data_IF_916424980394
#
_entry.id   IF_916424980394
#
_cell.length_a   1.000
_cell.length_b   1.000
_cell.length_c   1.000
_cell.angle_alpha   90.00
_cell.angle_beta   90.00
_cell.angle_gamma   90.00
#
_symmetry.space_group_name_H-M   'P 1'
#
loop_
_entity.id
_entity.type
_entity.pdbx_description
1 polymer ?
#
# COMPACT_ATOMS: atom_id res chain seq x y z
N UNK A 1 -0.27 -44.93 -20.31
CA UNK A 1 1.29 -44.03 -20.05
C UNK A 1 0.38 -43.44 -18.85
N UNK A 2 0.79 -43.16 -17.65
CA UNK A 2 0.54 -42.31 -16.51
C UNK A 2 1.45 -41.51 -16.50
N UNK A 3 1.34 -39.87 -16.44
CA UNK A 3 1.91 -38.80 -16.37
C UNK A 3 1.95 -38.49 -14.91
N UNK A 4 2.85 -38.92 -14.24
CA UNK A 4 3.26 -38.40 -12.98
C UNK A 4 3.22 -36.64 -12.78
N UNK A 5 2.21 -36.15 -12.25
CA UNK A 5 2.57 -34.88 -11.95
C UNK A 5 3.54 -34.68 -10.80
N UNK A 6 4.58 -33.95 -11.14
CA UNK A 6 5.90 -33.54 -10.57
C UNK A 6 5.22 -32.68 -9.53
N UNK A 7 5.47 -33.37 -8.42
CA UNK A 7 4.48 -32.40 -7.09
C UNK A 7 6.21 -31.48 -6.89
N UNK A 8 5.85 -30.13 -6.82
CA UNK A 8 7.26 -29.67 -6.01
C UNK A 8 6.63 -29.43 -4.57
N UNK A 9 8.23 -29.88 -3.85
CA UNK A 9 7.79 -29.46 -2.75
C UNK A 9 8.36 -28.07 -2.44
N UNK A 10 7.52 -27.58 -1.99
CA UNK A 10 7.46 -26.17 -1.62
C UNK A 10 8.32 -25.73 -0.51
N UNK A 11 8.85 -26.82 0.89
CA UNK A 11 9.14 -27.16 1.61
C UNK A 11 10.79 -27.32 1.62
N UNK A 12 11.09 -27.52 -0.10
CA UNK A 12 12.41 -27.34 -0.36
C UNK A 12 13.18 -26.04 -0.90
N UNK A 13 12.22 -25.37 -1.51
CA UNK A 13 12.23 -23.95 -1.96
C UNK A 13 13.61 -22.89 -1.21
N UNK A 14 14.80 -22.92 -1.61
CA UNK A 14 15.60 -21.93 -1.10
C UNK A 14 15.58 -20.82 -1.64
N UNK A 15 16.55 -19.84 -1.02
CA UNK A 15 16.78 -18.46 -1.36
C UNK A 15 17.88 -17.73 -0.64
N UNK A 16 18.96 -17.73 -0.72
CA UNK A 16 20.15 -17.20 0.07
C UNK A 16 19.63 -15.46 -0.08
N UNK A 17 20.12 -14.59 1.20
CA UNK A 17 20.14 -13.47 1.37
C UNK A 17 21.32 -12.77 1.33
N UNK A 18 21.77 -11.56 0.65
CA UNK A 18 23.23 -11.76 0.50
C UNK A 18 23.37 -9.93 0.47
N UNK A 19 22.63 -9.18 -0.23
CA UNK A 19 22.17 -7.91 -1.11
C UNK A 19 22.92 -6.73 -0.01
N UNK A 20 22.78 -6.87 1.16
CA UNK A 20 22.80 -5.62 2.00
C UNK A 20 22.64 -6.54 3.70
N UNK A 21 23.40 -5.21 4.43
CA UNK A 21 23.12 -4.92 5.95
C UNK A 21 22.81 -4.08 6.07
N UNK A 22 21.86 -3.86 7.81
CA UNK A 22 21.03 -2.87 8.18
C UNK A 22 21.60 -2.74 9.42
N UNK A 23 22.58 -2.12 9.86
CA UNK A 23 23.07 -1.39 11.38
C UNK A 23 22.42 -0.38 11.88
N UNK A 24 22.27 -0.34 13.43
CA UNK A 24 22.07 0.59 13.85
C UNK A 24 22.78 2.04 13.37
N UNK A 25 24.11 2.29 13.33
CA UNK A 25 24.45 3.32 12.98
C UNK A 25 24.51 3.84 11.15
N UNK A 26 23.59 2.87 10.68
CA UNK A 26 23.46 3.25 8.86
C UNK A 26 22.18 3.60 9.04
N UNK A 27 21.51 4.00 9.79
CA UNK A 27 19.95 4.22 9.82
C UNK A 27 19.55 5.49 10.07
N UNK A 28 18.79 6.59 9.63
CA UNK A 28 18.16 7.93 10.11
C UNK A 28 17.52 7.98 11.79
N UNK A 29 17.44 8.90 12.38
CA UNK A 29 17.19 9.08 13.17
C UNK A 29 15.71 9.28 13.60
N UNK A 30 15.12 9.42 12.47
CA UNK A 30 13.62 9.71 12.10
C UNK A 30 13.23 8.89 11.07
N UNK A 31 11.90 7.87 11.28
CA UNK A 31 11.69 6.73 10.19
C UNK A 31 11.28 7.00 9.40
N UNK A 32 10.75 8.57 9.08
CA UNK A 32 10.03 8.89 7.55
C UNK A 32 11.50 9.31 6.57
N UNK A 33 12.16 9.80 7.44
CA UNK A 33 13.83 9.93 6.79
C UNK A 33 14.06 8.47 6.40
N UNK A 34 14.15 7.57 7.07
CA UNK A 34 14.85 6.33 7.22
C UNK A 34 13.91 5.93 5.55
N UNK A 35 12.43 5.41 5.65
CA UNK A 35 11.75 5.38 4.38
C UNK A 35 12.05 6.12 3.59
N UNK A 36 12.26 6.66 3.41
CA UNK A 36 12.36 7.85 2.00
C UNK A 36 13.62 7.42 1.38
N UNK A 37 14.77 7.11 2.38
CA UNK A 37 16.01 6.67 1.49
C UNK A 37 16.38 5.43 1.13
N UNK A 38 15.02 4.35 1.90
CA UNK A 38 14.86 3.26 1.13
C UNK A 38 14.13 3.06 -0.01
N UNK A 39 13.18 3.65 -0.52
CA UNK A 39 12.35 3.78 -1.37
C UNK A 39 12.86 4.66 -2.37
N UNK A 40 13.76 5.93 -2.25
CA UNK A 40 14.54 6.54 -3.23
C UNK A 40 15.53 5.67 -3.90
N UNK A 41 15.96 4.70 -3.63
CA UNK A 41 17.05 3.35 -3.65
C UNK A 41 16.27 2.39 -4.24
N UNK A 42 14.65 1.94 -3.87
CA UNK A 42 14.19 1.41 -4.75
C UNK A 42 13.68 1.88 -6.17
N UNK A 43 13.19 3.12 -6.41
CA UNK A 43 13.39 3.53 -7.46
C UNK A 43 14.47 3.61 -8.03
N UNK A 44 15.99 3.58 -7.74
CA UNK A 44 17.30 4.60 -8.16
C UNK A 44 17.25 2.75 -8.99
N UNK A 45 16.78 1.63 -8.24
CA UNK A 45 17.54 0.30 -8.73
C UNK A 45 16.42 -0.46 -9.69
N UNK A 46 15.54 0.50 -10.09
CA UNK A 46 14.24 -0.22 -11.12
C UNK A 46 13.35 -1.52 -9.90
N UNK A 47 13.50 -1.26 -9.02
CA UNK A 47 12.75 -2.43 -8.19
C UNK A 47 11.14 -2.00 -8.73
N UNK A 48 10.45 -3.27 -9.55
CA UNK A 48 9.31 -3.14 -9.87
C UNK A 48 7.82 -2.77 -8.89
N UNK A 49 7.27 -1.60 -9.87
CA UNK A 49 6.26 -0.80 -8.91
C UNK A 49 6.53 -0.67 -7.27
N UNK A 50 7.90 0.23 -7.06
CA UNK A 50 7.87 0.52 -5.93
C UNK A 50 6.96 1.01 -4.56
N UNK A 51 6.32 2.00 -5.03
CA UNK A 51 5.02 2.30 -4.01
C UNK A 51 3.93 1.32 -4.59
N UNK A 52 3.94 0.03 -4.89
CA UNK A 52 2.92 -0.72 -4.14
C UNK A 52 3.07 -0.93 -2.88
N UNK A 53 2.44 -1.11 -2.19
CA UNK A 53 1.93 -1.89 -1.06
C UNK A 53 0.68 -2.43 -0.61
N UNK A 54 0.36 -3.69 0.41
CA UNK A 54 -0.38 -4.96 0.79
C UNK A 54 -0.63 -3.74 1.94
N UNK A 55 -2.15 -3.55 1.69
CA UNK A 55 -2.93 -2.70 3.08
C UNK A 55 -3.80 -3.67 3.60
N UNK A 56 -3.53 -4.01 4.90
CA UNK A 56 -4.06 -4.79 5.48
C UNK A 56 -5.44 -4.07 6.53
N UNK A 57 -6.30 -4.46 6.42
CA UNK A 57 -7.52 -4.03 7.10
C UNK A 57 -8.29 -4.91 8.23
N UNK A 58 -9.35 -4.14 9.00
CA UNK A 58 -9.79 -5.26 9.73
C UNK A 58 -11.57 -5.28 9.65
N UNK A 59 -12.26 -6.26 9.28
CA UNK A 59 -13.55 -6.14 9.51
C UNK A 59 -14.17 -5.88 10.95
N UNK A 60 -15.27 -5.46 11.20
CA UNK A 60 -16.20 -5.21 12.60
C UNK A 60 -16.41 -6.72 13.38
N UNK A 61 -16.25 -8.03 12.76
CA UNK A 61 -16.25 -8.86 13.38
C UNK A 61 -14.55 -9.72 13.40
N UNK A 62 -13.57 -8.73 13.16
CA UNK A 62 -12.08 -8.86 13.88
C UNK A 62 -11.81 -9.52 12.84
N UNK A 63 -12.06 -9.57 11.39
CA UNK A 63 -11.23 -10.66 10.57
C UNK A 63 -10.60 -9.75 9.89
N UNK A 64 -8.80 -10.05 9.44
CA UNK A 64 -8.36 -8.95 8.35
C UNK A 64 -8.01 -8.87 7.19
N UNK A 65 -7.98 -8.73 5.98
CA UNK A 65 -8.02 -8.64 4.76
C UNK A 65 -7.09 -7.27 4.53
N UNK A 66 -6.44 -8.14 3.14
CA UNK A 66 -5.43 -7.47 2.56
C UNK A 66 -5.98 -7.10 0.90
N UNK A 67 -4.86 -6.07 0.34
CA UNK A 67 -4.72 -5.84 -1.13
C UNK A 67 -3.99 -5.45 -1.15
N UNK A 68 -3.29 -5.32 -2.60
CA UNK A 68 -2.54 -4.04 -3.15
C UNK A 68 -3.22 -2.48 -3.35
N UNK A 69 -2.65 -1.50 -3.11
CA UNK A 69 -2.84 -0.37 -3.39
C UNK A 69 -1.50 0.51 -3.26
N UNK A 70 -1.51 1.56 -3.78
CA UNK A 70 0.00 2.40 -4.25
C UNK A 70 -0.29 3.27 -3.27
N UNK A 71 0.95 3.94 -2.54
CA UNK A 71 1.33 4.87 -2.17
C UNK A 71 1.25 6.18 -3.24
N UNK A 72 0.81 7.06 -2.91
CA UNK A 72 0.58 9.04 -3.50
C UNK A 72 1.47 9.48 -3.06
N UNK A 73 1.44 9.57 -1.69
CA UNK A 73 2.10 11.24 -0.96
C UNK A 73 2.23 10.44 0.33
N UNK A 74 3.71 11.32 0.60
CA UNK A 74 4.63 10.81 2.12
C UNK A 74 5.05 11.66 2.10
N UNK A 75 4.49 12.50 3.06
CA UNK A 75 4.94 13.85 4.32
C UNK A 75 5.67 13.50 5.35
N UNK A 76 5.15 14.05 5.86
CA UNK A 76 5.57 14.88 7.86
C UNK A 76 4.22 14.08 8.82
N UNK A 77 3.25 13.90 8.09
CA UNK A 77 1.95 13.30 8.83
C UNK A 77 1.89 12.35 8.68
N UNK A 78 2.10 11.50 7.43
CA UNK A 78 2.06 9.84 7.17
C UNK A 78 2.12 9.26 5.73
N UNK A 79 1.79 8.27 5.13
CA UNK A 79 1.30 7.50 4.38
C UNK A 79 -0.11 7.33 3.58
N UNK A 80 0.15 8.60 2.49
CA UNK A 80 -1.26 8.40 1.93
C UNK A 80 -2.03 7.29 1.06
N UNK A 81 -2.65 7.14 0.50
CA UNK A 81 -3.56 6.14 -0.89
C UNK A 81 -4.63 6.24 -0.85
N UNK A 82 -5.44 6.49 -2.30
CA UNK A 82 -6.73 6.71 -2.57
C UNK A 82 -7.91 5.85 -3.28
N UNK A 83 -8.82 5.55 -2.86
CA UNK A 83 -9.22 4.55 -2.84
C UNK A 83 -11.15 5.44 -2.66
N UNK A 84 -11.98 4.26 -3.19
CA UNK A 84 -13.41 4.30 -2.77
C UNK A 84 -13.59 4.04 -1.84
N UNK A 85 -14.70 5.31 -0.95
CA UNK A 85 -14.79 4.92 0.39
C UNK A 85 -15.98 3.95 0.57
N UNK A 86 -16.75 3.48 -0.46
CA UNK A 86 -17.61 2.37 -0.22
C UNK A 86 -17.53 0.87 -0.11
N UNK A 87 -16.23 0.73 -0.74
CA UNK A 87 -15.45 -0.65 -0.52
C UNK A 87 -15.26 -1.35 0.26
N UNK A 88 -14.89 -2.06 0.66
CA UNK A 88 -14.25 -3.05 1.57
C UNK A 88 -13.85 -2.67 2.80
N UNK A 89 -12.08 -2.35 2.34
CA UNK A 89 -11.90 -1.25 2.52
C UNK A 89 -11.98 -0.31 3.30
N UNK A 90 -12.57 0.52 2.71
CA UNK A 90 -13.20 1.91 2.83
C UNK A 90 -14.44 1.70 5.00
N UNK A 91 -15.22 0.47 4.12
CA UNK A 91 -16.31 0.26 5.17
C UNK A 91 -15.37 0.02 6.41
N UNK A 92 -14.21 -1.02 6.21
CA UNK A 92 -13.73 -1.41 7.46
C UNK A 92 -12.55 -0.35 8.27
N UNK A 93 -12.10 0.81 7.12
CA UNK A 93 -11.26 1.87 7.79
C UNK A 93 -12.44 2.77 8.52
N UNK A 94 -13.48 2.96 8.40
CA UNK A 94 -14.76 3.85 8.59
C UNK A 94 -15.13 3.14 10.16
N UNK A 95 -14.90 1.99 10.11
CA UNK A 95 -15.11 0.91 11.61
C UNK A 95 -13.80 1.47 12.59
N UNK A 96 -12.95 0.84 12.20
CA UNK A 96 -11.51 0.74 12.50
C UNK A 96 -10.94 1.23 12.18
N UNK A 97 -10.45 2.65 12.51
CA UNK A 97 -9.19 3.75 11.73
C UNK A 97 -7.61 2.95 12.08
N UNK A 98 -7.37 1.62 11.79
CA UNK A 98 -6.32 1.06 12.04
C UNK A 98 -5.91 0.07 11.27
N UNK A 99 -5.01 0.74 10.64
CA UNK A 99 -4.46 -0.48 8.87
C UNK A 99 -2.55 -0.77 9.51
N UNK A 100 -2.14 -1.72 8.70
CA UNK A 100 -0.71 -2.36 8.33
C UNK A 100 -0.68 -2.08 6.89
N UNK A 101 0.61 -1.43 6.56
CA UNK A 101 1.40 -1.47 5.24
C UNK A 101 2.51 -2.24 5.43
N UNK A 102 2.59 -3.15 4.29
CA UNK A 102 3.55 -3.54 3.87
C UNK A 102 3.92 -3.37 2.39
N UNK A 103 5.42 -3.25 2.66
CA UNK A 103 6.48 -2.60 1.20
C UNK A 103 6.94 -4.13 1.29
N UNK A 104 7.27 -4.56 -0.01
CA UNK A 104 8.06 -5.74 -0.38
C UNK A 104 8.96 -5.21 -1.48
N UNK A 105 10.15 -5.30 -1.49
CA UNK A 105 11.42 -5.35 -3.14
C UNK A 105 11.56 -6.19 -2.44
N UNK A 106 11.69 -7.37 -3.72
CA UNK A 106 12.68 -8.70 -4.03
C UNK A 106 13.48 -8.39 -4.18
N UNK A 107 13.78 -7.45 -4.52
CA UNK A 107 15.08 -7.21 -5.56
C UNK A 107 16.03 -6.47 -4.67
N UNK A 108 15.93 -5.71 -3.64
CA UNK A 108 16.55 -5.26 -2.41
C UNK A 108 16.35 -6.48 -1.30
N UNK A 109 15.91 -7.78 -1.08
CA UNK A 109 15.58 -7.95 -0.13
C UNK A 109 15.23 -7.30 0.82
N UNK A 110 14.40 -6.80 0.93
CA UNK A 110 13.69 -5.26 1.79
C UNK A 110 11.97 -5.75 2.08
N UNK A 111 12.00 -5.74 3.04
CA UNK A 111 10.63 -5.88 3.57
C UNK A 111 10.48 -4.19 4.72
N UNK A 112 9.67 -3.15 4.33
CA UNK A 112 8.98 -2.15 5.06
C UNK A 112 7.55 -2.12 5.85
N UNK A 113 7.75 -2.76 6.96
CA UNK A 113 6.31 -2.77 7.76
C UNK A 113 5.89 -1.81 8.73
N UNK A 114 4.32 -0.78 8.78
CA UNK A 114 3.99 0.24 9.36
C UNK A 114 2.71 0.39 9.43
N UNK A 115 2.72 0.54 10.57
CA UNK A 115 1.63 0.59 11.43
C UNK A 115 1.14 1.85 12.16
N UNK A 116 -0.46 1.97 11.76
CA UNK A 116 -0.91 3.16 12.66
C UNK A 116 -2.09 3.27 12.52
N UNK A 117 -2.73 4.58 12.79
CA UNK A 117 -4.05 5.33 12.86
C UNK A 117 -4.53 5.41 11.33
N UNK A 118 -5.77 5.52 10.52
CA UNK A 118 -6.21 5.96 9.41
C UNK A 118 -7.11 7.02 9.20
N UNK A 119 -6.41 7.99 8.79
CA UNK A 119 -7.45 9.41 8.64
C UNK A 119 -7.82 9.39 7.38
N UNK A 120 -8.99 10.24 7.12
CA UNK A 120 -9.84 10.71 5.71
C UNK A 120 -8.80 11.48 5.53
N UNK A 121 -7.95 11.88 3.94
CA UNK A 121 -7.63 13.25 3.83
C UNK A 121 -8.62 14.12 3.76
N UNK A 122 -8.08 15.47 3.44
CA UNK A 122 -9.35 16.75 3.30
C UNK A 122 -10.08 16.41 1.92
N UNK A 123 -11.25 16.96 1.17
CA UNK A 123 -11.71 17.20 0.25
C UNK A 123 -11.29 17.71 -0.24
N UNK A 124 -9.88 18.61 -0.53
CA UNK A 124 -9.02 19.77 -1.60
C UNK A 124 -8.26 18.27 -1.78
N UNK A 125 -7.39 17.73 -0.99
CA UNK A 125 -6.75 16.68 -1.24
C UNK A 125 -6.76 15.69 -2.13
N UNK A 126 -8.51 15.33 -2.07
CA UNK A 126 -8.39 14.05 -2.44
C UNK A 126 -8.97 15.24 -4.08
N UNK A 127 -10.01 16.04 -3.70
CA UNK A 127 -10.29 16.98 -5.47
C UNK A 127 -8.62 17.29 -5.96
N UNK A 128 -7.92 17.36 -5.56
CA UNK A 128 -6.18 17.78 -6.65
C UNK A 128 -5.92 16.20 -6.78
N UNK A 129 -5.47 15.11 -6.06
CA UNK A 129 -5.57 14.38 -6.74
C UNK A 129 -6.42 13.30 -7.40
N UNK A 130 -7.47 13.59 -7.42
CA UNK A 130 -8.57 12.79 -8.40
C UNK A 130 -8.46 13.85 -9.71
N UNK A 131 -7.82 15.16 -9.80
CA UNK A 131 -8.25 16.02 -10.89
C UNK A 131 -7.07 15.56 -11.85
N UNK A 132 -5.69 15.37 -10.91
CA UNK A 132 -4.08 14.55 -11.64
C UNK A 132 -4.63 13.29 -12.54
N UNK A 133 -5.86 12.74 -12.07
CA UNK A 133 -5.35 11.39 -12.62
C UNK A 133 -6.35 11.34 -14.54
N UNK A 134 -5.75 10.13 -15.19
CA UNK A 134 -5.96 10.05 -16.56
C UNK A 134 -7.34 10.00 -16.47
N UNK A 135 -8.18 10.98 -17.84
CA UNK A 135 -9.89 10.50 -17.86
C UNK A 135 -10.03 9.23 -17.36
N UNK A 136 -9.61 8.54 -18.01
CA UNK A 136 -10.23 7.15 -18.11
C UNK A 136 -10.53 6.29 -16.69
N UNK A 137 -9.24 6.86 -15.85
CA UNK A 137 -9.78 6.13 -14.31
C UNK A 137 -10.13 7.33 -13.77
N UNK A 138 -10.50 8.73 -13.83
CA UNK A 138 -11.19 9.20 -13.37
C UNK A 138 -12.75 8.77 -13.37
N UNK A 139 -12.46 8.28 -14.77
CA UNK A 139 -14.34 7.68 -14.99
C UNK A 139 -14.27 6.21 -14.76
N UNK A 140 -14.00 5.58 -14.52
CA UNK A 140 -13.50 3.89 -13.84
C UNK A 140 -13.80 4.04 -12.45
N UNK A 141 -13.42 5.03 -12.10
CA UNK A 141 -13.73 5.50 -10.32
C UNK A 141 -15.13 6.29 -10.18
N UNK A 142 -15.83 6.67 -10.94
CA UNK A 142 -17.20 6.92 -11.10
C UNK A 142 -18.27 5.44 -11.31
N UNK A 143 -17.82 5.24 -12.43
CA UNK A 143 -18.10 4.02 -12.86
C UNK A 143 -18.57 2.17 -12.31
N UNK A 144 -17.37 2.33 -11.42
CA UNK A 144 -17.37 0.82 -10.94
C UNK A 144 -18.14 0.89 -8.96
N UNK A 145 -18.56 0.43 -8.87
CA UNK A 145 -19.12 -0.11 -7.16
C UNK A 145 -18.18 -0.92 -6.78
N UNK A 146 -17.21 -0.38 -6.40
CA UNK A 146 -15.75 -0.96 -6.00
C UNK A 146 -16.16 -1.62 -4.48
N UNK A 147 -15.61 -3.71 -4.85
CA UNK A 147 -16.19 -4.56 -3.82
C UNK A 147 -17.69 -4.84 -3.81
N UNK A 148 -18.56 -4.48 -4.61
CA UNK A 148 -20.23 -4.84 -4.63
C UNK A 148 -20.17 -5.61 -5.78
N UNK A 149 -21.06 -6.91 -5.74
CA UNK A 149 -21.18 -7.75 -6.55
C UNK A 149 -22.20 -7.31 -7.86
N UNK A 150 -21.83 -7.25 -8.60
CA UNK A 150 -22.47 -6.66 -10.51
C UNK A 150 -22.36 -7.73 -11.41
N UNK A 151 -23.42 -8.05 -12.31
CA UNK A 151 -23.88 -8.77 -12.91
C UNK A 151 -23.14 -9.66 -13.84
N UNK A 152 -22.00 -8.84 -14.78
CA UNK A 152 -20.85 -9.46 -15.11
C UNK A 152 -20.09 -8.20 -16.00
N UNK A 153 -18.75 -8.95 -16.57
CA UNK A 153 -17.90 -7.36 -16.92
C UNK A 153 -18.78 -6.81 -18.27
N UNK A 154 -19.75 -6.86 -18.91
CA UNK A 154 -20.44 -6.32 -19.71
C UNK A 154 -21.47 -5.27 -19.25
N UNK A 155 -21.74 -5.61 -18.09
CA UNK A 155 -22.25 -4.56 -17.06
C UNK A 155 -21.46 -3.27 -16.65
N UNK A 156 -20.67 -3.68 -16.28
CA UNK A 156 -19.44 -2.44 -16.00
C UNK A 156 -18.77 -2.00 -17.10
N UNK A 157 -18.53 -2.37 -18.26
CA UNK A 157 -18.07 -1.56 -19.52
C UNK A 157 -19.02 -0.51 -20.56
N UNK A 158 -20.33 -1.40 -19.96
CA UNK A 158 -21.70 -0.27 -20.03
C UNK A 158 -21.50 0.75 -19.82
N UNK A 159 -21.21 0.73 -18.31
CA UNK A 159 -21.40 1.74 -17.67
C UNK A 159 -20.31 3.38 -17.77
N UNK A 160 -18.87 2.20 -17.86
CA UNK A 160 -18.04 2.80 -18.40
C UNK A 160 -18.28 3.99 -19.81
N UNK A 161 -18.90 2.94 -20.79
CA UNK A 161 -19.39 3.74 -22.15
C UNK A 161 -20.32 4.76 -21.82
N UNK A 162 -21.03 4.47 -21.20
CA UNK A 162 -22.00 5.88 -20.77
C UNK A 162 -21.84 6.85 -20.07
N UNK A 163 -20.60 7.25 -19.67
CA UNK A 163 -19.68 7.51 -19.00
C UNK A 163 -18.69 8.94 -19.81
N UNK A 164 -18.21 7.74 -20.53
CA UNK A 164 -17.56 8.23 -22.03
C UNK A 164 -18.36 9.13 -22.78
N UNK A 165 -19.09 8.64 -23.07
CA UNK A 165 -20.18 9.98 -23.96
C UNK A 165 -20.68 10.92 -23.28
N UNK A 166 -20.75 11.07 -21.37
CA UNK A 166 -21.38 11.77 -21.31
C UNK A 166 -20.46 13.26 -20.78
N UNK A 167 -19.25 12.16 -21.13
CA UNK A 167 -18.11 13.45 -20.82
C UNK A 167 -17.20 13.89 -21.68
N UNK A 168 -17.74 13.27 -23.50
CA UNK A 168 -17.00 13.34 -24.56
C UNK A 168 -16.72 14.75 -24.93
N UNK A 169 -16.96 15.41 -24.38
CA UNK A 169 -17.29 16.68 -24.97
C UNK A 169 -16.06 17.80 -24.08
N UNK A 170 -15.57 17.14 -22.36
CA UNK A 170 -15.52 17.77 -21.68
C UNK A 170 -13.82 17.29 -20.31
N UNK A 171 -13.15 17.60 -20.36
CA UNK A 171 -11.74 16.88 -18.94
C UNK A 171 -12.55 17.18 -17.83
N UNK A 172 -13.71 18.13 -17.57
CA UNK A 172 -13.98 18.38 -16.31
C UNK A 172 -14.88 17.42 -15.89
N UNK A 173 -14.33 16.08 -15.27
CA UNK A 173 -14.84 15.11 -14.65
C UNK A 173 -14.76 15.12 -12.84
N UNK A 174 -15.98 15.63 -12.42
CA UNK A 174 -16.01 15.84 -10.84
C UNK A 174 -15.52 14.67 -10.32
N UNK A 175 -14.90 14.77 -8.98
CA UNK A 175 -14.92 13.78 -8.05
C UNK A 175 -15.82 13.20 -7.37
N UNK A 176 -16.61 11.89 -7.08
CA UNK A 176 -17.26 11.19 -7.05
C UNK A 176 -17.21 11.64 -5.46
N UNK A 177 -18.46 11.33 -4.59
CA UNK A 177 -18.56 11.98 -3.10
C UNK A 177 -17.83 10.86 -2.19
N UNK A 178 -18.09 9.34 -2.68
CA UNK A 178 -18.13 8.14 -2.36
C UNK A 178 -15.97 7.60 -2.53
N UNK A 179 -15.77 8.64 -3.37
CA UNK A 179 -13.84 8.74 -3.53
C UNK A 179 -13.10 9.34 -2.99
N UNK A 180 -11.66 9.15 -2.32
CA UNK A 180 -10.90 10.06 -2.31
C UNK A 180 -9.93 9.19 -0.92
N UNK A 181 -9.25 10.29 -0.34
CA UNK A 181 -7.79 9.46 0.06
C UNK A 181 -7.89 9.06 1.56
N UNK A 182 -7.10 8.12 1.93
CA UNK A 182 -6.64 7.98 3.38
C UNK A 182 -5.35 8.33 3.47
N UNK A 183 -5.19 8.66 4.68
CA UNK A 183 -3.28 8.78 5.58
C UNK A 183 -3.62 7.77 6.01
N UNK A 184 -2.44 6.96 6.73
CA UNK A 184 -1.84 6.31 7.56
C UNK A 184 -1.00 7.25 8.29
N UNK A 185 -0.94 7.46 9.61
CA UNK A 185 -0.63 8.37 10.48
C UNK A 185 -0.05 7.17 11.21
N UNK A 186 1.43 6.98 11.32
CA UNK A 186 2.12 5.66 11.53
C UNK A 186 3.04 5.89 13.03
N UNK A 187 2.18 4.64 14.29
CA UNK A 187 2.85 4.60 15.37
C UNK A 187 3.94 3.95 15.14
N UNK A 188 4.51 3.16 14.46
CA UNK A 188 5.66 2.11 13.96
C UNK A 188 6.02 1.55 12.80
N UNK A 189 7.05 1.58 12.72
CA UNK A 189 7.50 1.32 11.06
C UNK A 189 9.04 0.15 11.42
N UNK A 190 8.83 -0.85 10.93
CA UNK A 190 9.80 -2.03 10.80
C UNK A 190 10.70 -2.27 9.91
N UNK A 191 11.75 -1.90 9.90
CA UNK A 191 12.69 -2.24 8.57
C UNK A 191 13.50 -3.82 8.39
N UNK A 192 13.04 -4.31 7.58
CA UNK A 192 13.71 -5.64 7.40
C UNK A 192 14.55 -5.70 6.44
N UNK A 193 15.74 -5.98 6.58
CA UNK A 193 16.77 -6.73 6.00
C UNK A 193 17.30 -8.33 5.50
N UNK A 194 17.04 -8.83 4.49
CA UNK A 194 17.68 -10.29 3.74
C UNK A 194 19.35 -10.43 4.33
N UNK A 195 19.13 -11.55 5.36
CA UNK A 195 20.84 -12.48 5.70
C UNK A 195 20.77 -13.41 5.70
N UNK A 196 22.31 -13.96 5.27
CA UNK A 196 22.47 -15.76 5.31
C UNK A 196 21.70 -16.33 6.49
N UNK A 197 21.35 -17.36 6.59
CA UNK A 197 21.36 -18.36 7.40
C UNK A 197 19.69 -18.08 7.93
N UNK A 198 19.06 -16.92 7.87
CA UNK A 198 18.08 -16.44 8.16
C UNK A 198 17.97 -15.80 9.44
N UNK A 199 19.64 -15.28 9.80
CA UNK A 199 19.80 -14.24 10.41
C UNK A 199 19.11 -12.93 10.40
N UNK A 200 18.20 -12.63 9.96
CA UNK A 200 17.62 -11.01 9.62
C UNK A 200 18.18 -10.13 9.93
N UNK A 201 18.47 -8.85 9.59
CA UNK A 201 18.25 -7.84 10.57
C UNK A 201 16.84 -7.10 10.60
N UNK A 202 16.74 -6.73 11.43
CA UNK A 202 15.10 -6.29 11.70
C UNK A 202 15.56 -4.69 12.67
N UNK A 203 15.08 -3.74 12.40
CA UNK A 203 15.05 -2.44 12.92
C UNK A 203 13.79 -2.17 13.37
N UNK A 204 13.23 -1.58 14.64
CA UNK A 204 11.83 -0.91 14.24
C UNK A 204 12.02 0.16 15.12
N UNK A 205 10.91 0.79 14.31
CA UNK A 205 11.42 2.44 15.05
C UNK A 205 9.79 2.51 15.82
N UNK A 206 9.38 2.86 16.93
CA UNK A 206 8.40 2.91 17.45
C UNK A 206 8.27 4.56 18.22
N UNK A 207 7.06 5.14 17.95
CA UNK A 207 6.68 6.69 18.35
C UNK A 207 6.24 6.64 20.01
N UNK A 208 6.82 7.75 20.78
CA UNK A 208 6.28 8.22 21.79
C UNK A 208 6.10 9.38 21.72
N UNK A 209 6.32 10.13 23.17
CA UNK A 209 6.19 11.73 23.41
C UNK A 209 7.42 12.24 22.70
N UNK A 210 8.64 11.40 23.07
CA UNK A 210 9.91 12.38 22.54
C UNK A 210 10.16 12.45 21.32
N UNK A 211 9.55 11.40 20.38
CA UNK A 211 10.44 11.23 19.27
C UNK A 211 9.68 9.41 19.08
N UNK A 212 11.13 9.30 17.65
CA UNK A 212 11.18 7.91 17.43
C UNK A 212 12.40 7.29 18.43
N UNK A 213 11.87 6.17 19.05
CA UNK A 213 12.57 5.21 19.72
C UNK A 213 13.20 4.14 18.53
N UNK A 214 14.36 3.41 18.26
CA UNK A 214 14.82 2.77 17.63
C UNK A 214 15.34 1.30 18.78
N UNK A 215 14.93 0.38 17.96
CA UNK A 215 15.08 -1.01 18.77
C UNK A 215 15.65 -2.09 17.45
N UNK A 216 16.41 -3.17 17.79
CA UNK A 216 16.75 -4.29 17.32
C UNK A 216 15.58 -5.23 17.43
N UNK A 217 15.11 -6.16 16.66
CA UNK A 217 14.30 -7.15 16.93
C UNK A 217 15.03 -8.58 16.66
N UNK A 218 14.63 -9.63 17.43
CA UNK A 218 15.51 -11.23 16.73
C UNK A 218 14.57 -11.46 15.33
N UNK A 219 15.48 -12.58 14.24
CA UNK A 219 14.79 -12.80 13.12
C UNK A 219 13.35 -13.77 13.32
#
# INVERSE_FOLDING_TARGET
>A
MHTKTKQTDIAAIRMEYEMAQLGEEDIAADAFIQFRKWFDEAIERHVLEPNAMALSTVSADGKPSSRIVLLKELDSRGFSFFTNYKSQKGKELDNRPYAALLFFWPELQRQVRITGSVEKVTAQESDAYFKSRPKGSRLGAIASPQSEEIENREWLDSQLADLEKNYADTDDVPRPAHWGGYRLVPDRLEFWQGRKSRLHDRLVYERDRSGWNVSRLAP
#
